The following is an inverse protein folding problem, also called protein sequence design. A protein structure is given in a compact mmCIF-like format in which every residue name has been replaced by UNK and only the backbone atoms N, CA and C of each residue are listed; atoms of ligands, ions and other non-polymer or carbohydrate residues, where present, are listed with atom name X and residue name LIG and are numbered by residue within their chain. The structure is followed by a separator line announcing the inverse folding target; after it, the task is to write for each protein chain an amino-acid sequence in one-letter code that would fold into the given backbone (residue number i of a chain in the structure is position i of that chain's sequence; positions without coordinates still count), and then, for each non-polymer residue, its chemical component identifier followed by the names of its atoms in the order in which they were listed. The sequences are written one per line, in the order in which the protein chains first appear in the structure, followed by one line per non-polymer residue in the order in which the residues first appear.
data_IF_601534676989
#
_entry.id   IF_601534676989
#
_cell.length_a   1.000
_cell.length_b   1.000
_cell.length_c   1.000
_cell.angle_alpha   90.00
_cell.angle_beta   90.00
_cell.angle_gamma   90.00
#
_symmetry.space_group_name_H-M   'P 1'
#
loop_
_entity.id
_entity.type
_entity.pdbx_description
1 polymer ?
#
# COMPACT_ATOMS: atom_id res chain seq x y z
N UNK A 1 2.63 31.16 -0.18
CA UNK A 1 2.10 30.38 0.64
C UNK A 1 1.79 28.66 1.59
N UNK A 2 2.74 28.06 0.62
CA UNK A 2 4.05 26.87 1.70
C UNK A 2 5.34 27.57 2.32
N UNK A 3 5.18 28.38 2.75
CA UNK A 3 7.00 28.98 3.80
C UNK A 3 6.15 29.56 4.83
N UNK A 4 5.22 28.89 5.64
CA UNK A 4 5.11 29.02 7.20
C UNK A 4 6.68 28.41 8.00
N UNK A 5 6.75 29.30 8.77
CA UNK A 5 8.00 29.59 9.71
C UNK A 5 7.36 28.60 10.61
N UNK A 6 8.03 26.91 10.83
CA UNK A 6 7.85 26.55 12.03
C UNK A 6 8.67 26.66 13.17
N UNK A 7 7.76 26.89 14.18
CA UNK A 7 8.54 27.36 15.72
C UNK A 7 8.78 25.86 16.53
N UNK A 8 9.98 25.63 16.59
CA UNK A 8 10.18 24.56 17.17
C UNK A 8 9.54 24.04 18.22
N UNK A 9 9.28 25.03 19.30
CA UNK A 9 8.46 24.93 20.79
C UNK A 9 7.11 24.22 20.41
N UNK A 10 6.33 25.12 19.52
CA UNK A 10 4.76 24.73 19.27
C UNK A 10 4.76 23.39 18.16
N UNK A 11 5.48 23.23 17.68
CA UNK A 11 5.80 21.89 16.76
C UNK A 11 6.39 20.52 18.12
N UNK A 12 7.11 20.79 18.66
CA UNK A 12 7.55 19.46 19.64
C UNK A 12 6.51 19.58 20.80
N UNK A 13 5.66 20.60 21.26
CA UNK A 13 4.21 20.54 21.86
C UNK A 13 3.65 19.41 21.37
N UNK A 14 3.05 19.94 19.90
CA UNK A 14 2.04 19.44 18.94
C UNK A 14 2.43 17.85 18.94
N UNK A 15 3.32 17.38 18.28
CA UNK A 15 4.45 16.18 18.41
C UNK A 15 3.93 15.01 19.40
N UNK A 16 3.77 15.52 20.62
CA UNK A 16 4.10 15.41 22.08
C UNK A 16 2.53 15.53 22.79
N UNK A 17 1.41 15.93 22.13
CA UNK A 17 -0.03 16.00 22.33
C UNK A 17 -0.81 14.99 21.70
N UNK A 18 -1.42 13.78 22.09
CA UNK A 18 -2.27 12.86 21.29
C UNK A 18 -3.33 13.98 21.28
N UNK A 19 -4.00 14.76 21.44
CA UNK A 19 -5.20 15.26 20.72
C UNK A 19 -5.08 16.31 19.59
N UNK A 20 -3.81 16.03 19.05
CA UNK A 20 -3.67 17.07 17.76
C UNK A 20 -3.51 16.04 16.91
N UNK A 21 -3.80 16.58 15.60
CA UNK A 21 -3.71 16.34 14.25
C UNK A 21 -2.13 16.00 13.79
N UNK A 22 -1.21 16.91 14.27
CA UNK A 22 0.27 16.59 13.83
C UNK A 22 1.02 15.22 14.92
N UNK A 23 0.33 14.81 15.57
CA UNK A 23 0.37 13.57 16.74
C UNK A 23 0.41 12.99 16.09
N UNK A 24 -1.03 12.82 15.84
CA UNK A 24 -1.46 11.25 15.02
C UNK A 24 -1.13 11.47 13.46
N UNK A 25 -1.06 11.79 12.86
CA UNK A 25 -0.36 12.12 11.46
C UNK A 25 1.13 11.70 11.51
N UNK A 26 1.93 12.42 11.99
CA UNK A 26 3.32 11.96 12.40
C UNK A 26 3.82 10.72 12.88
N UNK A 27 2.68 9.79 13.68
CA UNK A 27 3.18 8.39 14.20
C UNK A 27 2.57 7.77 12.68
N UNK A 28 1.76 8.02 12.77
CA UNK A 28 0.89 7.23 11.36
C UNK A 28 2.46 6.90 9.81
N UNK A 29 2.50 8.11 9.73
CA UNK A 29 3.59 8.15 9.09
C UNK A 29 5.20 7.52 9.03
N UNK A 30 5.14 8.20 10.59
CA UNK A 30 6.45 7.09 10.39
C UNK A 30 6.54 5.83 10.46
N UNK A 31 5.25 5.06 10.98
CA UNK A 31 4.81 3.65 11.07
C UNK A 31 5.07 3.23 9.75
N UNK A 32 4.51 3.94 8.83
CA UNK A 32 4.41 3.29 7.00
C UNK A 32 5.99 3.42 6.95
N UNK A 33 7.16 4.21 7.28
CA UNK A 33 8.21 4.47 6.94
C UNK A 33 9.14 3.17 7.53
N UNK A 34 8.80 2.97 8.56
CA UNK A 34 9.40 1.81 9.34
C UNK A 34 8.77 0.23 8.84
N UNK A 35 7.28 0.36 8.00
CA UNK A 35 7.12 -0.73 7.29
C UNK A 35 7.52 -0.85 5.83
N UNK A 36 7.59 0.29 5.47
CA UNK A 36 8.05 0.14 3.88
C UNK A 36 9.86 -0.31 4.08
N UNK A 37 10.74 0.58 4.79
CA UNK A 37 12.38 0.46 4.92
C UNK A 37 12.32 -1.17 5.31
N UNK A 38 11.57 -2.12 5.59
CA UNK A 38 11.71 -3.66 5.52
C UNK A 38 11.35 -4.38 4.59
N UNK A 39 10.79 -3.32 3.63
CA UNK A 39 10.43 -4.27 2.74
C UNK A 39 11.37 -3.91 1.21
N UNK A 40 12.07 -5.60 0.77
CA UNK A 40 12.93 -5.07 -0.72
C UNK A 40 12.28 -4.57 -1.87
N UNK A 41 11.18 -4.73 -1.95
CA UNK A 41 10.10 -4.68 -3.50
C UNK A 41 9.97 -3.01 -3.12
N UNK A 42 9.61 -2.24 -1.73
CA UNK A 42 9.94 -0.60 -1.99
C UNK A 42 11.72 -0.32 -2.09
N UNK A 43 12.60 -0.85 -2.05
CA UNK A 43 13.64 -0.14 -2.78
C UNK A 43 13.52 0.46 -4.09
N UNK A 44 14.43 1.75 -3.63
CA UNK A 44 14.13 3.02 -5.08
C UNK A 44 14.28 1.99 -6.41
N UNK A 45 15.03 1.21 -6.57
CA UNK A 45 15.51 0.40 -7.88
C UNK A 45 14.65 -0.72 -8.26
N UNK A 46 13.71 -1.15 -7.00
CA UNK A 46 13.02 -1.97 -7.54
C UNK A 46 11.77 -2.00 -8.53
N UNK A 47 11.53 -2.73 -9.26
CA UNK A 47 10.68 -2.30 -10.29
C UNK A 47 9.42 -2.06 -10.03
N UNK A 48 8.05 -1.29 -10.67
CA UNK A 48 7.15 -0.81 -10.26
C UNK A 48 6.17 -1.09 -11.75
N UNK A 49 5.13 -1.16 -11.74
CA UNK A 49 4.04 -1.66 -12.55
C UNK A 49 2.63 -0.94 -12.34
N UNK A 50 2.41 0.39 -13.23
CA UNK A 50 1.31 1.12 -12.91
C UNK A 50 0.17 -0.14 -13.27
N UNK A 51 -1.34 0.12 -12.15
CA UNK A 51 -2.40 -0.53 -12.58
C UNK A 51 -3.31 0.29 -12.91
N UNK A 52 -4.07 0.20 -14.38
CA UNK A 52 -5.12 0.83 -14.38
C UNK A 52 -6.88 0.13 -13.95
N UNK A 53 -6.83 -0.44 -12.71
CA UNK A 53 -8.11 -0.89 -12.05
C UNK A 53 -9.18 -0.34 -12.10
N UNK A 54 -9.35 1.40 -11.79
CA UNK A 54 -10.34 2.11 -11.44
C UNK A 54 -9.91 3.19 -11.68
N UNK A 55 -10.63 4.84 -11.78
CA UNK A 55 -10.00 5.77 -12.14
C UNK A 55 -10.22 6.54 -10.78
N UNK A 56 -11.07 5.74 -9.57
CA UNK A 56 -11.16 5.87 -8.60
C UNK A 56 -9.73 5.46 -7.46
N UNK A 57 -9.07 4.87 -8.10
CA UNK A 57 -7.67 4.32 -7.52
C UNK A 57 -7.09 4.32 -8.18
N UNK A 58 -5.88 4.48 -7.03
CA UNK A 58 -4.12 4.65 -7.71
C UNK A 58 -3.79 3.23 -7.30
N UNK A 59 -3.10 2.29 -8.21
CA UNK A 59 -2.79 1.21 -7.93
C UNK A 59 -1.32 0.65 -8.61
N UNK A 60 -0.75 0.33 -7.97
CA UNK A 60 0.87 0.00 -8.11
C UNK A 60 1.08 -1.43 -7.95
N UNK A 61 2.23 -2.29 -8.88
CA UNK A 61 2.67 -3.72 -8.23
C UNK A 61 3.93 -3.08 -8.18
N UNK A 62 4.75 -3.44 -6.84
CA UNK A 62 5.98 -3.50 -6.74
C UNK A 62 6.65 -4.61 -6.65
N UNK A 63 7.62 -4.90 -6.91
CA UNK A 63 8.38 -6.51 -6.75
C UNK A 63 9.89 -6.26 -6.56
N UNK A 64 10.67 -7.40 -6.50
CA UNK A 64 12.19 -7.85 -6.56
C UNK A 64 12.53 -8.09 -8.22
N UNK A 65 13.56 -8.14 -8.40
CA UNK A 65 13.57 -8.48 -9.77
C UNK A 65 14.24 -9.77 -9.86
N UNK A 66 14.17 -10.72 -8.54
CA UNK A 66 14.41 -12.25 -8.51
C UNK A 66 12.50 -13.05 -7.77
N UNK A 67 11.55 -11.86 -8.14
CA UNK A 67 10.55 -11.54 -8.09
C UNK A 67 10.24 -12.52 -6.37
N UNK A 68 11.20 -12.60 -5.64
CA UNK A 68 10.64 -13.54 -4.26
C UNK A 68 9.81 -12.33 -3.22
N UNK A 69 9.89 -11.24 -3.87
CA UNK A 69 8.88 -10.50 -2.98
C UNK A 69 7.67 -9.82 -4.17
N UNK A 70 6.56 -9.60 -3.53
CA UNK A 70 5.84 -8.94 -4.85
C UNK A 70 4.60 -8.35 -3.38
N UNK A 71 4.44 -7.00 -3.53
CA UNK A 71 3.58 -5.71 -2.83
C UNK A 71 1.95 -5.22 -4.04
N UNK A 72 1.83 -5.52 -4.15
CA UNK A 72 0.07 -4.43 -4.54
C UNK A 72 -0.26 -3.37 -3.24
N UNK A 73 0.29 -2.47 -4.24
CA UNK A 73 -0.17 -0.81 -3.48
C UNK A 73 -1.38 -0.79 -4.03
N UNK A 74 -2.34 -0.21 -3.03
CA UNK A 74 -3.37 0.09 -3.30
C UNK A 74 -3.73 1.52 -2.42
N UNK A 75 -4.76 2.56 -3.20
CA UNK A 75 -4.98 3.66 -2.94
C UNK A 75 -6.33 4.40 -3.16
N UNK A 76 -7.31 4.48 -2.35
CA UNK A 76 -8.55 5.03 -2.99
C UNK A 76 -8.02 6.79 -2.37
N UNK A 77 -8.62 7.06 -3.75
CA UNK A 77 -8.11 8.48 -4.06
C UNK A 77 -9.46 9.43 -3.96
N UNK A 78 -10.76 9.11 -3.32
CA UNK A 78 -11.57 9.31 -3.36
C UNK A 78 -12.23 9.09 -1.65
N UNK A 79 -13.40 9.96 -1.30
CA UNK A 79 -14.03 10.31 -0.29
C UNK A 79 -15.47 8.96 0.27
N UNK A 80 -15.45 8.14 -1.11
CA UNK A 80 -16.59 7.04 -1.05
C UNK A 80 -15.68 5.42 -1.05
N UNK A 81 -16.44 4.79 -0.31
CA UNK A 81 -15.85 3.40 0.05
C UNK A 81 -15.82 2.16 -1.78
N UNK A 82 -15.41 1.80 -1.98
CA UNK A 82 -15.09 1.20 -3.19
C UNK A 82 -14.47 -0.55 -2.67
N UNK A 83 -15.71 -1.18 -3.81
CA UNK A 83 -15.46 -2.73 -3.96
C UNK A 83 -14.66 -2.76 -5.15
N UNK A 84 -13.53 -3.69 -5.20
CA UNK A 84 -12.66 -3.73 -6.45
C UNK A 84 -12.69 -5.79 -6.25
N UNK A 85 -12.89 -5.55 -7.80
CA UNK A 85 -12.36 -7.24 -8.34
C UNK A 85 -11.22 -7.15 -9.19
N UNK A 86 -10.15 -7.85 -9.16
CA UNK A 86 -8.70 -7.51 -9.70
C UNK A 86 -8.48 -9.35 -10.66
N UNK A 87 -8.71 -10.00 -11.26
CA UNK A 87 -8.02 -11.12 -11.84
C UNK A 87 -6.57 -10.82 -11.73
N UNK A 88 -5.57 -11.09 -11.24
CA UNK A 88 -4.50 -11.51 -10.99
C UNK A 88 -3.81 -11.70 -12.17
N UNK A 89 -4.07 -12.19 -13.30
CA UNK A 89 -3.69 -13.29 -14.33
C UNK A 89 -3.46 -12.12 -15.44
N UNK A 90 -4.20 -10.86 -15.58
CA UNK A 90 -4.02 -9.76 -16.00
C UNK A 90 -2.32 -8.90 -16.14
N UNK A 91 -1.99 -9.26 -14.48
CA UNK A 91 -0.61 -8.77 -14.45
C UNK A 91 0.56 -9.92 -14.46
N UNK A 92 0.10 -11.11 -14.70
CA UNK A 92 1.15 -12.08 -15.19
C UNK A 92 1.47 -12.66 -13.74
N UNK A 93 0.70 -12.74 -12.98
CA UNK A 93 0.27 -13.07 -11.50
C UNK A 93 -0.61 -14.74 -11.14
N UNK A 94 0.46 -15.66 -11.71
CA UNK A 94 0.02 -17.28 -11.50
C UNK A 94 -0.49 -17.32 -10.34
N UNK A 95 -1.49 -18.68 -9.91
CA UNK A 95 -1.78 -19.16 -8.97
C UNK A 95 -2.51 -18.40 -7.39
N UNK A 96 -3.02 -18.75 -6.69
CA UNK A 96 -4.11 -18.63 -5.65
C UNK A 96 -2.92 -18.12 -4.35
N UNK A 97 -2.89 -16.85 -4.30
CA UNK A 97 -1.94 -16.16 -3.18
C UNK A 97 -2.63 -15.87 -2.07
N UNK A 98 -2.65 -15.87 -0.62
CA UNK A 98 -2.42 -15.10 0.41
C UNK A 98 -1.84 -14.04 0.33
N UNK A 99 -2.77 -12.63 0.56
CA UNK A 99 -2.28 -11.73 0.37
C UNK A 99 -2.28 -10.89 1.80
N UNK A 100 -1.26 -10.85 2.69
CA UNK A 100 -1.23 -10.00 4.27
C UNK A 100 -1.04 -7.90 3.78
N UNK A 101 -1.93 -7.59 4.20
CA UNK A 101 -1.36 -6.21 4.14
C UNK A 101 -0.83 -5.68 5.44
N UNK A 102 0.27 -5.10 5.05
CA UNK A 102 1.56 -4.71 5.99
C UNK A 102 0.99 -3.50 7.19
N UNK A 103 -0.27 -2.76 6.68
CA UNK A 103 -0.50 -2.00 7.25
C UNK A 103 -1.62 -2.22 9.19
N UNK A 104 -2.56 -2.74 7.97
CA UNK A 104 -3.91 -3.24 8.94
C UNK A 104 -3.17 -4.95 9.61
N UNK A 105 -2.99 -5.18 8.94
CA UNK A 105 -2.70 -7.35 8.98
C UNK A 105 -3.74 -7.68 8.63
N UNK A 106 -4.57 -7.13 8.08
CA UNK A 106 -5.70 -8.20 7.69
C UNK A 106 -5.16 -9.01 6.47
N UNK A 107 -5.52 -10.15 6.71
CA UNK A 107 -5.48 -10.98 5.15
C UNK A 107 -6.57 -10.90 4.18
N UNK A 108 -6.22 -11.28 3.25
CA UNK A 108 -7.13 -11.27 1.72
C UNK A 108 -6.78 -12.79 1.24
N UNK A 109 -8.16 -13.75 0.28
CA UNK A 109 -7.72 -14.64 -0.52
C UNK A 109 -8.01 -14.68 -1.71
N UNK A 110 -6.97 -15.08 -2.72
CA UNK A 110 -7.55 -15.33 -4.48
C UNK A 110 -8.17 -16.55 -3.92
N UNK A 111 -9.53 -16.77 -4.99
CA UNK A 111 -10.13 -17.80 -5.50
C UNK A 111 -10.10 -17.59 -6.92
N UNK A 112 -9.89 -18.16 -7.65
CA UNK A 112 -9.75 -18.44 -9.13
C UNK A 112 -9.16 -17.45 -9.82
N UNK A 113 -7.78 -16.69 -8.96
CA UNK A 113 -7.14 -16.12 -9.86
C UNK A 113 -7.89 -14.32 -9.47
N UNK A 114 -8.80 -14.37 -8.95
CA UNK A 114 -9.81 -13.21 -8.37
C UNK A 114 -9.38 -12.77 -6.69
N UNK A 115 -8.92 -11.46 -6.97
CA UNK A 115 -8.75 -11.18 -5.38
C UNK A 115 -10.02 -9.71 -5.50
N UNK A 116 -10.77 -10.10 -4.56
CA UNK A 116 -12.09 -8.90 -4.48
C UNK A 116 -11.79 -8.44 -2.76
N UNK A 117 -11.43 -6.68 -3.06
CA UNK A 117 -11.00 -6.21 -2.08
C UNK A 117 -12.52 -5.05 -1.56
N UNK A 118 -12.44 -4.78 0.22
CA UNK A 118 -13.53 -3.77 0.25
C UNK A 118 -12.32 -2.55 0.33
N UNK A 119 -12.19 -1.39 -0.02
CA UNK A 119 -11.09 -0.33 0.49
C UNK A 119 -12.05 0.60 0.93
N UNK A 120 -11.84 1.20 2.15
CA UNK A 120 -12.24 2.07 2.37
C UNK A 120 -11.81 3.73 1.88
N UNK A 121 -12.80 5.15 2.10
CA UNK A 121 -12.63 6.07 1.61
C UNK A 121 -10.94 6.17 1.74
N UNK A 122 -10.38 7.11 1.05
CA UNK A 122 -9.34 7.33 1.39
C UNK A 122 -8.41 6.31 2.37
N UNK A 123 -8.92 5.03 2.19
CA UNK A 123 -7.47 4.11 2.28
C UNK A 123 -6.53 3.54 1.72
N UNK A 124 -5.41 3.17 2.39
CA UNK A 124 -4.34 2.52 1.39
C UNK A 124 -4.09 1.48 2.11
N UNK A 125 -3.35 0.73 1.34
CA UNK A 125 -3.88 -1.21 1.15
C UNK A 125 -1.99 -1.30 0.48
N UNK A 126 -1.22 -2.30 1.42
CA UNK A 126 -0.05 -2.68 1.34
C UNK A 126 -0.35 -4.05 1.20
N UNK A 127 -0.52 -5.04 0.19
CA UNK A 127 -0.76 -6.32 0.07
C UNK A 127 0.53 -6.94 -0.10
N UNK A 128 1.34 -7.47 0.55
CA UNK A 128 2.34 -8.60 0.62
C UNK A 128 1.86 -10.14 -0.01
N UNK A 129 2.20 -10.61 -1.35
CA UNK A 129 1.59 -11.76 -1.30
C UNK A 129 2.36 -12.62 -0.74
N UNK A 130 1.81 -13.87 -0.30
CA UNK A 130 2.46 -15.05 0.48
C UNK A 130 1.96 -16.35 -0.07
N UNK A 131 3.09 -17.36 -0.35
CA UNK A 131 2.96 -18.54 -0.64
C UNK A 131 2.43 -19.04 -1.97
N UNK A 132 2.81 -17.98 -3.05
CA UNK A 132 2.36 -18.34 -4.33
C UNK A 132 3.91 -17.96 -5.13
N UNK A 133 3.59 -18.83 -6.40
CA UNK A 133 4.74 -19.01 -7.78
C UNK A 133 4.48 -17.44 -8.49
N UNK A 134 5.45 -17.00 -8.64
CA UNK A 134 4.97 -15.39 -9.65
C UNK A 134 5.64 -15.65 -10.70
N UNK A 135 5.17 -14.92 -12.35
CA UNK A 135 6.01 -14.98 -13.51
C UNK A 135 5.23 -13.59 -13.66
N UNK A 136 5.65 -12.37 -13.62
CA UNK A 136 5.42 -11.07 -14.07
C UNK A 136 5.70 -11.07 -14.98
N UNK A 137 4.82 -11.46 -15.94
CA UNK A 137 4.68 -10.90 -17.49
C UNK A 137 5.32 -8.85 -17.74
N UNK A 138 6.27 -9.08 -18.44
CA UNK A 138 6.61 -7.93 -18.99
C UNK A 138 6.16 -7.54 -19.65
#
# INVERSE_FOLDING_TARGET
INRKTLRKKELLQSLNNPETTTYHVTRRLVRLIEIRSRQRAFHPNSPQKILNISDSLFSVLRYTEDQKEIILTLVNVTSKPLKIEVNLLEWGVLGNHHWHDLISKKTFKTQDHILKLPIEPYAVLWLKARNGQFQIIS
#
